data_IF_639344253952
#
_entry.id   IF_639344253952
#
_cell.length_a   1.000
_cell.length_b   1.000
_cell.length_c   1.000
_cell.angle_alpha   90.00
_cell.angle_beta   90.00
_cell.angle_gamma   90.00
#
_symmetry.space_group_name_H-M   'P 1'
#
loop_
_entity.id
_entity.type
_entity.pdbx_description
1 polymer ?
#
# COMPACT_ATOMS: atom_id res chain seq x y z
N UNK A 1 -26.85 -19.73 23.29
CA UNK A 1 -26.58 -20.27 21.19
C UNK A 1 -26.98 -18.69 20.71
N UNK A 2 -28.43 -18.32 20.93
CA UNK A 2 -28.44 -16.94 20.12
C UNK A 2 -27.24 -16.11 20.17
N UNK A 3 -27.00 -15.93 21.29
CA UNK A 3 -25.95 -14.93 21.60
C UNK A 3 -24.42 -14.77 20.62
N UNK A 4 -24.32 -16.08 20.76
CA UNK A 4 -23.09 -16.51 20.13
C UNK A 4 -23.09 -16.77 18.94
N UNK A 5 -24.07 -16.99 18.39
CA UNK A 5 -24.41 -17.04 17.07
C UNK A 5 -24.54 -15.94 16.29
N UNK A 6 -24.98 -14.67 17.30
CA UNK A 6 -24.94 -13.57 16.82
C UNK A 6 -23.35 -12.62 16.42
N UNK A 7 -22.52 -13.12 17.54
CA UNK A 7 -21.47 -12.66 17.72
C UNK A 7 -20.77 -13.36 16.13
N UNK A 8 -21.17 -14.70 15.95
CA UNK A 8 -20.28 -15.48 14.70
C UNK A 8 -20.84 -14.32 13.46
N UNK A 9 -22.07 -14.12 13.46
CA UNK A 9 -22.84 -13.69 12.05
C UNK A 9 -22.17 -12.19 11.75
N UNK A 10 -22.03 -11.45 13.06
CA UNK A 10 -21.53 -10.43 13.46
C UNK A 10 -20.17 -10.44 13.00
N UNK A 11 -18.91 -10.82 13.59
CA UNK A 11 -17.71 -10.97 13.39
C UNK A 11 -17.52 -11.40 11.59
N UNK A 12 -18.43 -12.12 10.71
CA UNK A 12 -18.51 -12.71 8.94
C UNK A 12 -19.07 -11.62 9.21
N UNK A 13 -19.74 -10.94 9.05
CA UNK A 13 -20.06 -9.49 8.35
C UNK A 13 -19.44 -8.40 8.48
N UNK A 14 -18.33 -7.97 9.54
CA UNK A 14 -17.37 -7.26 9.68
C UNK A 14 -16.38 -7.61 8.82
N UNK A 15 -16.24 -8.97 8.73
CA UNK A 15 -14.85 -9.27 7.57
C UNK A 15 -15.32 -9.25 6.05
N UNK A 16 -16.63 -9.38 6.03
CA UNK A 16 -16.93 -9.30 4.55
C UNK A 16 -17.17 -7.58 4.29
N UNK A 17 -18.00 -6.91 5.16
CA UNK A 17 -17.42 -5.49 4.63
C UNK A 17 -16.53 -4.97 4.43
N UNK A 18 -15.03 -5.26 5.27
CA UNK A 18 -13.83 -4.93 5.33
C UNK A 18 -13.07 -5.67 4.09
N UNK A 19 -13.60 -6.60 3.72
CA UNK A 19 -12.74 -7.27 2.69
C UNK A 19 -13.48 -6.83 0.81
N UNK A 20 -14.75 -6.87 1.50
CA UNK A 20 -15.41 -5.61 0.24
C UNK A 20 -14.92 -4.44 0.04
N UNK A 21 -14.80 -3.31 0.87
CA UNK A 21 -14.38 -2.33 0.90
C UNK A 21 -12.56 -1.91 0.72
N UNK A 22 -11.83 -2.86 0.74
CA UNK A 22 -10.55 -3.50 -0.16
C UNK A 22 -10.75 -3.80 -1.67
N UNK A 23 -11.45 -4.35 -1.65
CA UNK A 23 -11.83 -4.92 -3.06
C UNK A 23 -12.35 -3.84 -4.15
N UNK A 24 -13.40 -3.05 -3.57
CA UNK A 24 -13.94 -2.55 -4.13
C UNK A 24 -12.86 -1.16 -4.39
N UNK A 25 -12.04 -0.65 -3.71
CA UNK A 25 -11.01 0.46 -3.96
C UNK A 25 -9.97 -0.38 -5.08
N UNK A 26 -9.44 -1.62 -4.63
CA UNK A 26 -8.56 -2.36 -5.94
C UNK A 26 -9.32 -2.04 -7.01
N UNK A 27 -10.21 -2.04 -7.20
CA UNK A 27 -11.14 -1.38 -8.88
C UNK A 27 -10.78 -0.43 -9.22
N UNK A 28 -9.81 0.57 -8.66
CA UNK A 28 -9.60 2.07 -9.35
C UNK A 28 -8.46 1.65 -10.21
N UNK A 29 -8.24 1.67 -11.45
CA UNK A 29 -7.36 1.26 -12.67
C UNK A 29 -6.22 2.61 -11.88
N UNK A 30 -4.93 1.88 -12.14
CA UNK A 30 -3.77 2.23 -11.82
C UNK A 30 -4.01 3.72 -12.75
N UNK A 31 -4.01 3.41 -14.24
CA UNK A 31 -3.90 4.79 -14.87
C UNK A 31 -4.60 6.20 -14.51
N UNK A 32 -5.53 6.06 -13.66
CA UNK A 32 -6.16 7.14 -13.23
C UNK A 32 -5.19 7.47 -11.79
N UNK A 33 -4.80 6.65 -11.09
CA UNK A 33 -4.01 7.51 -10.09
C UNK A 33 -2.80 8.03 -10.28
N UNK A 34 -2.18 8.88 -9.02
CA UNK A 34 -1.50 9.78 -9.45
C UNK A 34 0.07 9.52 -8.84
N UNK A 35 0.13 8.23 -9.49
CA UNK A 35 1.18 7.56 -8.80
C UNK A 35 2.70 7.68 -9.37
N UNK A 36 2.65 7.87 -10.20
CA UNK A 36 4.82 8.72 -10.80
C UNK A 36 4.68 10.04 -10.32
N UNK A 37 3.87 10.42 -9.79
CA UNK A 37 3.99 12.09 -9.52
C UNK A 37 4.28 11.70 -7.79
N UNK A 38 3.42 10.68 -7.22
CA UNK A 38 4.04 10.50 -5.68
C UNK A 38 4.93 9.61 -5.91
N UNK A 39 5.60 9.15 -6.42
CA UNK A 39 7.03 8.18 -6.06
C UNK A 39 8.05 9.65 -6.83
N UNK A 40 7.97 10.63 -7.47
CA UNK A 40 8.96 11.31 -7.43
C UNK A 40 9.06 12.29 -6.23
N UNK A 41 7.80 12.89 -5.95
CA UNK A 41 7.83 13.15 -4.68
C UNK A 41 8.58 12.59 -3.89
N UNK A 42 8.29 11.42 -3.42
CA UNK A 42 9.04 10.19 -2.33
C UNK A 42 10.09 10.07 -2.63
N UNK A 43 10.84 10.01 -3.53
CA UNK A 43 12.60 10.01 -4.33
C UNK A 43 13.18 11.24 -4.57
N UNK A 44 12.55 12.14 -4.60
CA UNK A 44 13.07 13.16 -4.48
C UNK A 44 13.72 13.84 -3.22
N UNK A 45 13.17 13.63 -1.74
CA UNK A 45 13.69 13.66 -0.37
C UNK A 45 15.13 13.14 -0.40
N UNK A 46 15.90 13.30 0.98
CA UNK A 46 17.11 13.00 0.86
C UNK A 46 17.12 11.52 1.48
N UNK A 47 18.62 10.42 1.03
CA UNK A 47 18.40 9.38 1.44
C UNK A 47 18.70 8.87 2.30
N UNK A 48 19.15 10.41 3.12
CA UNK A 48 19.45 9.98 4.88
C UNK A 48 18.30 9.95 5.42
N UNK A 49 18.27 9.01 6.20
CA UNK A 49 17.46 9.31 7.54
C UNK A 49 17.65 10.56 8.71
N UNK A 50 16.69 11.36 8.50
CA UNK A 50 17.19 13.12 8.84
C UNK A 50 16.68 13.12 10.44
N UNK A 51 16.90 12.76 11.40
CA UNK A 51 16.96 13.07 12.76
C UNK A 51 15.82 14.42 12.54
N UNK A 52 14.59 15.10 12.57
CA UNK A 52 13.76 16.38 13.02
C UNK A 52 14.39 16.76 14.04
N UNK A 53 15.03 16.10 14.88
CA UNK A 53 15.55 16.85 16.17
C UNK A 53 16.60 15.86 16.32
N UNK A 54 17.74 16.69 16.68
CA UNK A 54 19.38 16.05 16.78
C UNK A 54 19.35 15.48 17.85
N UNK A 55 20.14 13.88 17.38
CA UNK A 55 20.16 12.87 18.11
C UNK A 55 19.01 12.34 18.95
N UNK A 56 17.88 12.44 18.73
CA UNK A 56 16.36 11.36 18.91
C UNK A 56 15.94 10.62 17.65
N UNK A 57 16.30 9.59 17.88
CA UNK A 57 16.01 8.79 17.26
C UNK A 57 15.00 8.51 16.47
N UNK A 58 13.53 8.65 17.90
CA UNK A 58 12.30 8.79 17.27
C UNK A 58 12.04 9.71 16.23
N UNK A 59 12.85 10.83 15.80
CA UNK A 59 12.71 11.98 15.38
C UNK A 59 13.32 11.76 13.85
N UNK A 60 13.88 10.68 13.48
CA UNK A 60 14.31 10.11 12.74
C UNK A 60 13.05 10.04 11.17
N UNK A 61 13.08 10.76 10.22
CA UNK A 61 12.45 10.52 9.34
C UNK A 61 12.69 9.55 8.52
N UNK A 62 11.62 8.62 8.44
CA UNK A 62 12.05 7.14 7.33
C UNK A 62 10.58 7.14 6.72
N UNK A 63 10.82 6.87 5.14
CA UNK A 63 9.88 6.45 4.24
C UNK A 63 9.68 5.17 3.90
N UNK A 64 10.25 4.16 4.77
CA UNK A 64 9.59 3.05 4.48
C UNK A 64 8.30 2.52 4.28
N UNK A 65 7.95 2.67 5.38
CA UNK A 65 6.34 2.55 5.17
C UNK A 65 5.41 3.32 4.27
N UNK A 66 5.69 4.41 3.42
CA UNK A 66 4.99 5.21 2.37
C UNK A 66 5.57 4.39 1.13
N UNK A 67 7.02 3.57 1.12
CA UNK A 67 7.22 3.10 0.04
C UNK A 67 6.89 1.83 -0.03
N UNK A 68 6.31 1.16 1.09
CA UNK A 68 5.58 -0.24 0.83
C UNK A 68 4.50 -0.01 0.68
N UNK A 69 3.83 1.01 1.14
CA UNK A 69 2.32 1.12 0.64
C UNK A 69 1.93 1.47 -0.61
N UNK A 70 2.52 2.42 -0.97
CA UNK A 70 2.34 2.87 -2.49
C UNK A 70 2.55 1.42 -3.41
N UNK A 71 4.24 0.84 -3.13
CA UNK A 71 4.21 -0.33 -4.33
C UNK A 71 2.60 -1.14 -3.56
N UNK A 72 2.08 -1.69 -2.33
CA UNK A 72 1.50 -2.31 -2.58
C UNK A 72 0.05 -1.98 -3.30
N UNK A 73 -0.25 -0.34 -3.58
CA UNK A 73 -1.41 -0.27 -4.00
C UNK A 73 -1.13 0.01 -5.64
N UNK A 74 0.16 0.03 -5.85
CA UNK A 74 0.34 -0.09 -7.56
C UNK A 74 -0.10 -1.33 -8.33
N UNK A 75 0.54 -2.25 -6.75
CA UNK A 75 0.25 -3.58 -7.83
C UNK A 75 -1.80 -4.23 -7.50
N UNK A 76 -2.39 -3.51 -6.65
CA UNK A 76 -3.75 -3.62 -6.86
C UNK A 76 -4.30 -3.53 -8.17
N UNK A 77 -5.12 -5.11 -8.86
CA UNK A 77 -4.98 -4.79 -10.35
C UNK A 77 -6.80 -4.73 -10.33
N UNK A 78 -7.11 -3.78 -10.99
CA UNK A 78 -8.50 -3.74 -11.49
C UNK A 78 -9.53 -5.22 -11.87
N UNK A 79 -8.75 -6.10 -12.99
CA UNK A 79 -9.63 -6.92 -13.48
C UNK A 79 -9.16 -7.78 -12.61
N UNK A 80 -8.55 -8.54 -11.69
CA UNK A 80 -8.40 -9.01 -10.64
C UNK A 80 -7.92 -8.62 -8.92
N UNK A 81 -9.19 -7.77 -8.57
CA UNK A 81 -9.42 -7.08 -7.28
C UNK A 81 -9.38 -7.67 -5.95
N UNK A 82 -9.87 -9.07 -6.21
CA UNK A 82 -10.28 -10.07 -4.98
C UNK A 82 -8.13 -10.30 -4.80
N UNK A 83 -8.05 -10.96 -5.83
CA UNK A 83 -6.90 -11.86 -5.56
C UNK A 83 -5.35 -10.59 -5.33
N UNK A 84 -5.63 -9.68 -6.35
CA UNK A 84 -4.79 -8.99 -6.03
C UNK A 84 -4.69 -8.27 -4.15
N UNK A 85 -5.63 -7.95 -3.86
CA UNK A 85 -5.30 -7.13 -2.53
C UNK A 85 -5.45 -8.58 -1.53
N UNK A 86 -5.72 -9.65 -1.84
CA UNK A 86 -5.44 -10.49 -1.03
C UNK A 86 -3.66 -10.65 -0.93
N UNK A 87 -3.30 -11.29 -2.29
CA UNK A 87 -1.57 -11.54 -2.15
C UNK A 87 -0.90 -10.37 -1.75
N UNK A 88 -1.44 -8.90 -1.89
CA UNK A 88 -0.52 -8.10 -1.57
C UNK A 88 0.98 -7.69 -2.42
N UNK A 89 1.03 -8.07 -3.34
CA UNK A 89 2.48 -7.99 -4.33
C UNK A 89 3.27 -6.94 -4.26
N UNK A 90 4.53 -7.30 -4.12
CA UNK A 90 5.43 -6.30 -4.05
C UNK A 90 6.25 -6.14 -4.99
N UNK A 91 7.27 -5.09 -5.72
CA UNK A 91 8.36 -5.26 -6.16
C UNK A 91 9.23 -4.71 -5.03
N UNK A 92 10.34 -5.47 -5.30
CA UNK A 92 11.76 -5.41 -4.48
C UNK A 92 12.61 -5.84 -4.97
N UNK A 93 13.83 -5.14 -4.28
CA UNK A 93 15.29 -5.49 -4.81
C UNK A 93 16.50 -5.42 -4.03
N UNK A 94 17.15 -6.50 -3.45
CA UNK A 94 17.76 -6.07 -1.87
C UNK A 94 18.75 -5.48 -2.09
N UNK A 95 19.51 -4.67 -3.00
CA UNK A 95 20.47 -4.21 -3.19
C UNK A 95 20.07 -1.73 -2.95
N UNK A 96 18.70 -2.21 -2.81
CA UNK A 96 17.95 -0.75 -3.11
C UNK A 96 17.24 -0.52 -1.88
N UNK A 97 16.93 0.90 -1.53
CA UNK A 97 16.26 1.58 -1.06
C UNK A 97 14.59 1.66 -1.70
N UNK A 98 13.72 1.32 -0.42
CA UNK A 98 12.24 0.92 -0.75
C UNK A 98 11.72 1.54 -1.88
N UNK A 99 12.11 3.23 -1.62
CA UNK A 99 11.79 4.01 -2.51
C UNK A 99 11.85 4.03 -4.37
N UNK A 100 13.08 3.72 -4.31
CA UNK A 100 13.59 3.40 -5.21
C UNK A 100 13.27 1.89 -5.99
N UNK A 101 12.95 0.97 -5.32
CA UNK A 101 12.27 -0.52 -5.97
C UNK A 101 11.13 -0.09 -6.89
N UNK A 102 10.36 0.97 -5.51
CA UNK A 102 9.29 1.38 -5.89
C UNK A 102 9.20 2.18 -7.27
N UNK A 103 9.78 3.37 -7.34
CA UNK A 103 10.17 3.97 -8.41
C UNK A 103 10.15 3.07 -9.87
N UNK A 104 11.40 2.24 -9.78
CA UNK A 104 11.79 0.79 -10.61
C UNK A 104 10.31 0.08 -11.32
N UNK A 105 9.38 -0.52 -9.72
CA UNK A 105 8.51 -0.67 -10.18
C UNK A 105 7.04 -0.17 -11.20
N UNK A 106 7.35 1.41 -10.74
CA UNK A 106 6.16 2.40 -11.33
C UNK A 106 6.85 2.58 -13.13
N UNK A 107 7.91 2.70 -13.20
CA UNK A 107 8.50 3.60 -14.29
C UNK A 107 9.10 2.34 -15.55
N UNK A 108 9.40 1.41 -14.33
CA UNK A 108 10.02 0.18 -16.08
C UNK A 108 8.88 -1.21 -16.18
N UNK A 109 7.62 -0.91 -15.25
CA UNK A 109 6.78 -1.92 -15.38
C UNK A 109 6.61 -3.26 -14.68
N UNK A 110 7.57 -2.98 -13.75
CA UNK A 110 8.18 -4.36 -12.76
C UNK A 110 6.95 -5.41 -12.53
N UNK A 111 7.09 -6.33 -12.58
CA UNK A 111 6.09 -7.81 -12.01
C UNK A 111 6.53 -7.80 -10.37
N UNK A 112 5.51 -8.13 -9.34
CA UNK A 112 5.76 -8.11 -7.79
C UNK A 112 6.69 -9.34 -7.97
N UNK A 113 7.54 -9.62 -7.47
CA UNK A 113 8.42 -10.67 -6.96
C UNK A 113 8.43 -11.00 -5.57
N UNK A 114 7.75 -10.22 -4.45
CA UNK A 114 7.22 -10.50 -3.41
C UNK A 114 5.91 -10.07 -2.89
N UNK A 115 5.72 -10.82 -1.63
CA UNK A 115 4.44 -9.99 -1.21
C UNK A 115 4.40 -9.55 0.40
N UNK A 116 3.62 -8.97 1.18
CA UNK A 116 3.83 -7.96 2.01
C UNK A 116 2.41 -8.49 2.98
N UNK A 117 2.18 -9.86 3.00
CA UNK A 117 0.95 -10.50 3.71
C UNK A 117 1.37 -10.41 5.35
N UNK A 118 2.29 -9.41 6.17
CA UNK A 118 2.22 -9.26 7.23
C UNK A 118 1.15 -8.64 8.38
N UNK A 119 0.65 -7.54 7.43
CA UNK A 119 -0.11 -6.60 7.60
C UNK A 119 -1.50 -6.63 7.25
N UNK A 120 -2.90 -6.28 7.74
CA UNK A 120 -4.23 -5.97 6.87
C UNK A 120 -3.29 -4.52 6.47
N UNK A 121 -3.38 -4.49 5.14
CA UNK A 121 -3.61 -3.15 4.43
C UNK A 121 -5.52 -2.05 4.36
N UNK A 122 -5.70 -2.24 5.83
CA UNK A 122 -7.10 -1.31 5.97
C UNK A 122 -6.79 -0.06 5.57
N UNK A 123 -6.02 0.75 5.74
CA UNK A 123 -5.49 2.02 5.70
C UNK A 123 -5.48 2.76 3.83
N UNK A 124 -5.17 1.52 3.18
CA UNK A 124 -5.14 1.52 1.86
C UNK A 124 -6.59 1.80 0.78
N UNK A 125 -8.06 1.08 1.76
CA UNK A 125 -8.81 2.15 1.89
C UNK A 125 -8.93 3.59 1.58
N UNK A 126 -8.07 4.53 2.30
CA UNK A 126 -8.18 6.03 2.15
C UNK A 126 -7.00 6.10 1.33
N UNK A 127 -5.61 5.35 1.06
CA UNK A 127 -4.52 6.39 0.39
C UNK A 127 -4.71 6.05 -1.21
N UNK A 128 -5.22 4.47 -1.50
CA UNK A 128 -5.82 4.90 -3.17
C UNK A 128 -6.74 5.74 -3.46
N UNK A 129 -7.46 5.81 -2.81
CA UNK A 129 -8.90 6.91 -3.73
C UNK A 129 -8.17 8.37 -3.19
N UNK A 130 -7.41 8.74 -2.32
CA UNK A 130 -6.60 9.73 -2.19
C UNK A 130 -5.51 10.39 -3.15
N UNK A 131 -4.78 9.23 -3.82
CA UNK A 131 -4.18 9.37 -4.92
C UNK A 131 -5.01 9.59 -6.13
N UNK A 132 -6.56 9.70 -6.39
CA UNK A 132 -6.88 10.07 -7.51
C UNK A 132 -7.32 12.16 -7.55
N UNK A 133 -6.76 12.17 -6.29
CA UNK A 133 -7.35 13.63 -5.93
C UNK A 133 -6.00 14.53 -6.12
N UNK A 134 -5.16 14.05 -5.01
CA UNK A 134 -3.76 14.42 -4.82
C UNK A 134 -2.74 14.09 -5.85
N UNK A 135 -1.93 14.86 -5.72
CA UNK A 135 -0.40 14.66 -6.51
C UNK A 135 0.61 15.00 -5.88
#
# INVERSE_FOLDING_TARGET
MKQFLKYILTFILVVFICTFSLVAVAMIPNHQIHMEESVDQLTSRSDYYIHIIDGVDCSIWDDIADSNSLNVVYFWNSEHPLESVMWSGMYYEDEMLKKESLKKAVYDHMEPNTQYLRYWHGYLLFVKPLLLIFN
#
